data_IF_350688521664
#
_entry.id   IF_350688521664
#
_cell.length_a   1.000
_cell.length_b   1.000
_cell.length_c   1.000
_cell.angle_alpha   90.00
_cell.angle_beta   90.00
_cell.angle_gamma   90.00
#
_symmetry.space_group_name_H-M   'P 1'
#
loop_
_entity.id
_entity.type
_entity.pdbx_description
1 polymer ?
#
# COMPACT_ATOMS: atom_id res chain seq x y z
N UNK A 1 -29.20 -1.25 -33.45
CA UNK A 1 -29.62 -1.05 -31.58
C UNK A 1 -28.44 -2.53 -31.21
N UNK A 2 -27.25 -2.07 -30.44
CA UNK A 2 -25.92 -3.33 -29.77
C UNK A 2 -27.02 -4.51 -28.77
N UNK A 3 -26.96 -5.43 -29.40
CA UNK A 3 -27.60 -6.69 -28.28
C UNK A 3 -26.32 -6.98 -27.19
N UNK A 4 -26.88 -6.05 -25.94
CA UNK A 4 -26.00 -6.39 -24.58
C UNK A 4 -26.38 -7.73 -23.99
N UNK A 5 -25.04 -8.70 -23.86
CA UNK A 5 -25.55 -9.95 -23.59
C UNK A 5 -26.19 -10.29 -22.18
N UNK A 6 -27.09 -10.87 -22.26
CA UNK A 6 -28.14 -11.38 -20.85
C UNK A 6 -27.25 -11.21 -19.61
N UNK A 7 -25.74 -11.93 -19.98
CA UNK A 7 -24.91 -12.16 -18.27
C UNK A 7 -23.98 -10.91 -18.54
N UNK A 8 -24.36 -9.71 -19.36
CA UNK A 8 -23.63 -8.01 -18.74
C UNK A 8 -24.87 -7.60 -18.48
N UNK A 9 -26.19 -7.88 -18.06
CA UNK A 9 -27.41 -7.12 -17.71
C UNK A 9 -27.50 -7.78 -16.55
N UNK A 10 -27.54 -9.07 -16.22
CA UNK A 10 -26.97 -9.70 -14.68
C UNK A 10 -26.16 -8.89 -13.99
N UNK A 11 -24.96 -9.17 -14.52
CA UNK A 11 -23.71 -8.38 -13.23
C UNK A 11 -23.94 -7.24 -13.02
N UNK A 12 -24.53 -6.24 -14.01
CA UNK A 12 -24.79 -4.80 -14.38
C UNK A 12 -25.68 -4.45 -12.65
N UNK A 13 -26.87 -5.17 -13.21
CA UNK A 13 -28.08 -5.50 -12.12
C UNK A 13 -26.93 -5.85 -10.51
N UNK A 14 -26.48 -6.62 -10.45
CA UNK A 14 -25.79 -6.88 -8.95
C UNK A 14 -25.44 -5.98 -8.39
N UNK A 15 -24.39 -5.17 -9.19
CA UNK A 15 -23.80 -4.35 -8.75
C UNK A 15 -24.70 -2.97 -8.38
N UNK A 16 -25.48 -2.63 -9.44
CA UNK A 16 -26.72 -1.84 -8.57
C UNK A 16 -27.22 -2.41 -7.70
N UNK A 17 -27.41 -2.98 -7.65
CA UNK A 17 -28.48 -4.12 -5.88
C UNK A 17 -27.29 -3.47 -4.90
N UNK A 18 -26.13 -3.89 -4.84
CA UNK A 18 -24.86 -3.90 -4.23
C UNK A 18 -24.54 -2.31 -3.88
N UNK A 19 -24.52 -1.74 -4.77
CA UNK A 19 -24.30 -0.18 -4.55
C UNK A 19 -25.40 0.63 -4.03
N UNK A 20 -26.83 0.44 -3.95
CA UNK A 20 -28.05 0.71 -3.08
C UNK A 20 -28.18 0.03 -2.00
N UNK A 21 -27.78 -0.94 -1.85
CA UNK A 21 -28.02 -1.63 -0.56
C UNK A 21 -26.64 -0.90 0.70
N UNK A 22 -25.25 -0.19 -0.18
CA UNK A 22 -24.81 0.72 0.79
C UNK A 22 -24.54 2.02 0.78
N UNK A 23 -25.91 2.58 0.17
CA UNK A 23 -26.24 4.00 0.04
C UNK A 23 -25.25 5.10 -0.68
N UNK A 24 -24.77 4.00 -1.96
CA UNK A 24 -24.03 4.41 -2.63
C UNK A 24 -24.27 4.71 -4.16
N UNK A 25 -23.00 5.51 -4.87
CA UNK A 25 -23.69 5.41 -6.05
C UNK A 25 -22.83 4.31 -7.22
N UNK A 26 -23.41 4.11 -7.89
CA UNK A 26 -22.81 2.80 -8.57
C UNK A 26 -21.51 3.04 -9.38
N UNK A 27 -20.73 4.45 -9.71
CA UNK A 27 -19.81 5.06 -10.20
C UNK A 27 -18.46 4.54 -8.68
N UNK A 28 -19.00 5.10 -7.38
CA UNK A 28 -18.19 5.06 -6.36
C UNK A 28 -18.19 3.12 -5.94
N UNK A 29 -19.00 2.67 -5.95
CA UNK A 29 -19.00 1.50 -6.08
C UNK A 29 -17.73 0.65 -6.97
N UNK A 30 -17.98 1.12 -8.41
CA UNK A 30 -16.75 0.56 -9.02
C UNK A 30 -15.75 1.25 -8.87
N UNK A 31 -15.24 2.04 -8.47
CA UNK A 31 -14.12 2.63 -8.16
C UNK A 31 -13.38 1.82 -7.07
N UNK A 32 -14.26 1.53 -6.02
CA UNK A 32 -13.94 1.40 -4.58
C UNK A 32 -13.65 -0.37 -5.07
N UNK A 33 -14.29 -1.15 -6.29
CA UNK A 33 -13.94 -2.52 -6.61
C UNK A 33 -12.66 -2.56 -7.51
N UNK A 34 -12.29 -1.40 -8.32
CA UNK A 34 -10.99 -1.14 -9.01
C UNK A 34 -9.89 -1.00 -7.77
N UNK A 35 -9.83 -0.32 -7.07
CA UNK A 35 -9.00 -0.11 -5.78
C UNK A 35 -8.66 -1.14 -5.53
N UNK A 36 -9.53 -1.99 -4.11
CA UNK A 36 -9.94 -3.35 -4.00
C UNK A 36 -8.88 -4.23 -4.96
N UNK A 37 -9.28 -4.64 -6.08
CA UNK A 37 -8.64 -5.21 -7.11
C UNK A 37 -6.96 -4.99 -7.45
N UNK A 38 -6.77 -3.12 -7.51
CA UNK A 38 -5.50 -3.10 -7.37
C UNK A 38 -4.62 -3.68 -6.14
N UNK A 39 -5.49 -2.95 -5.15
CA UNK A 39 -4.93 -3.97 -3.59
C UNK A 39 -4.68 -5.00 -3.57
N UNK A 40 -5.07 -5.77 -3.92
CA UNK A 40 -5.04 -7.63 -3.94
C UNK A 40 -4.04 -7.98 -4.90
N UNK A 41 -3.68 -7.48 -5.95
CA UNK A 41 -2.60 -7.53 -7.33
C UNK A 41 -1.82 -7.19 -6.41
N UNK A 42 -1.42 -5.86 -5.92
CA UNK A 42 -0.25 -5.41 -5.01
C UNK A 42 -0.14 -6.28 -3.74
N UNK A 43 -0.98 -6.73 -3.57
CA UNK A 43 -0.90 -7.97 -1.93
C UNK A 43 -0.43 -9.19 -2.59
N UNK A 44 -0.60 -9.99 -3.64
CA UNK A 44 0.01 -11.06 -4.19
C UNK A 44 1.10 -10.49 -4.91
N UNK A 45 1.57 -9.44 -5.32
CA UNK A 45 3.08 -9.23 -6.28
C UNK A 45 4.12 -9.03 -4.42
N UNK A 46 3.76 -8.29 -3.45
CA UNK A 46 4.44 -8.31 -2.16
C UNK A 46 4.51 -9.85 -1.59
N UNK A 47 3.54 -10.41 -1.36
CA UNK A 47 3.75 -11.93 -1.17
C UNK A 47 4.81 -13.13 -2.07
N UNK A 48 5.01 -12.68 -3.15
CA UNK A 48 5.12 -13.34 -4.14
C UNK A 48 6.90 -13.28 -4.37
N UNK A 49 7.05 -11.66 -4.47
CA UNK A 49 8.47 -11.08 -4.54
C UNK A 49 8.97 -10.35 -3.62
N UNK A 50 8.60 -10.92 -2.48
CA UNK A 50 9.01 -10.25 -1.19
C UNK A 50 9.13 -8.41 -1.53
N UNK A 51 9.54 -7.90 -0.18
CA UNK A 51 9.83 -6.45 0.16
C UNK A 51 11.38 -5.89 0.18
N UNK A 52 11.85 -5.03 0.13
CA UNK A 52 12.57 -4.31 0.63
C UNK A 52 12.40 -2.69 0.69
N UNK A 53 13.15 -1.89 1.90
CA UNK A 53 12.83 -0.39 2.34
C UNK A 53 14.15 0.30 1.23
N UNK A 54 13.32 1.40 0.70
CA UNK A 54 14.01 2.36 0.22
C UNK A 54 14.36 2.99 1.32
N UNK A 55 15.76 2.81 2.14
CA UNK A 55 16.46 3.83 3.16
C UNK A 55 16.43 5.42 2.52
N UNK A 56 16.78 5.34 1.29
CA UNK A 56 17.35 6.86 0.66
C UNK A 56 16.30 7.90 0.36
N UNK A 57 14.82 7.01 0.61
CA UNK A 57 13.82 7.96 0.40
C UNK A 57 12.90 7.97 1.62
N UNK A 58 13.97 8.23 2.73
CA UNK A 58 12.98 8.57 3.96
C UNK A 58 12.01 9.80 4.17
N UNK A 59 11.24 9.75 4.63
CA UNK A 59 10.54 11.27 5.14
C UNK A 59 10.28 11.18 6.60
N UNK A 60 10.87 12.27 7.07
CA UNK A 60 10.72 12.57 8.14
C UNK A 60 9.78 13.73 8.59
N UNK A 61 9.00 13.24 9.08
CA UNK A 61 7.76 14.12 10.16
C UNK A 61 8.03 14.17 11.77
N UNK A 62 7.48 15.10 11.99
CA UNK A 62 7.75 15.67 13.99
C UNK A 62 7.64 14.46 14.60
N UNK A 63 6.95 13.56 14.37
CA UNK A 63 6.64 12.21 15.13
C UNK A 63 6.99 10.81 14.34
N UNK A 64 7.61 10.82 13.28
CA UNK A 64 7.72 9.86 12.74
C UNK A 64 8.51 9.67 11.68
N UNK A 65 9.01 8.39 11.12
CA UNK A 65 9.95 8.45 10.34
C UNK A 65 9.27 7.15 9.05
N UNK A 66 9.04 8.01 8.21
CA UNK A 66 8.41 6.59 6.94
C UNK A 66 9.44 6.60 6.16
N UNK A 67 9.25 5.60 5.43
CA UNK A 67 10.31 4.63 4.54
C UNK A 67 9.24 4.00 3.23
N UNK A 68 9.54 4.09 1.93
CA UNK A 68 8.93 3.92 0.94
C UNK A 68 9.17 2.33 0.95
N UNK A 69 8.59 1.19 0.52
CA UNK A 69 8.75 0.33 -0.15
C UNK A 69 9.40 0.02 -1.39
N UNK A 70 9.74 -1.01 -1.63
CA UNK A 70 9.62 -1.92 -3.07
C UNK A 70 9.26 -3.90 -2.57
N UNK A 71 9.28 -3.67 -4.49
CA UNK A 71 9.59 -5.44 -4.43
C UNK A 71 11.24 -5.50 -4.29
N UNK A 72 11.07 -6.94 -4.19
CA UNK A 72 12.86 -7.09 -4.37
C UNK A 72 13.40 -7.26 -6.15
N UNK A 73 12.19 -6.85 -7.00
CA UNK A 73 12.65 -6.96 -8.47
C UNK A 73 12.66 -4.74 -8.72
N UNK A 74 12.45 -4.21 -7.70
CA UNK A 74 12.54 -2.49 -8.04
C UNK A 74 11.07 -2.00 -8.32
N UNK A 75 10.04 -2.91 -8.62
CA UNK A 75 8.76 -2.26 -8.12
C UNK A 75 8.16 -1.43 -6.70
N UNK A 76 7.74 -0.37 -7.20
CA UNK A 76 7.63 0.86 -6.18
C UNK A 76 6.56 -0.02 -5.83
N UNK A 77 5.91 0.00 -4.39
CA UNK A 77 4.53 -0.14 -3.75
C UNK A 77 4.17 1.23 -2.98
N UNK A 78 2.73 0.76 -2.88
CA UNK A 78 1.98 2.26 -2.19
C UNK A 78 1.85 1.82 -1.08
N UNK A 79 3.15 1.45 -0.09
CA UNK A 79 2.90 0.70 1.19
C UNK A 79 4.35 1.40 1.48
N UNK A 80 3.86 2.32 3.07
CA UNK A 80 5.04 2.76 3.53
C UNK A 80 5.51 2.08 4.83
N UNK A 81 6.88 1.41 5.49
CA UNK A 81 6.85 1.49 6.57
C UNK A 81 7.09 2.61 7.34
N UNK A 82 6.28 2.52 8.37
CA UNK A 82 6.31 3.70 9.68
C UNK A 82 6.88 3.53 10.97
N UNK A 83 8.24 4.20 11.52
CA UNK A 83 8.96 4.14 12.61
C UNK A 83 8.36 5.62 13.42
N UNK A 84 8.25 5.21 15.16
CA UNK A 84 7.60 6.42 15.59
C UNK A 84 8.70 6.62 17.10
N UNK A 85 9.82 5.30 17.30
CA UNK A 85 10.60 5.17 17.94
C UNK A 85 11.93 4.53 17.63
N UNK A 86 13.05 4.55 18.31
CA UNK A 86 14.36 3.88 17.76
C UNK A 86 14.01 1.96 18.35
N UNK A 87 13.13 1.76 19.20
CA UNK A 87 12.64 0.60 19.41
C UNK A 87 12.05 -0.27 17.80
N UNK A 88 11.58 0.57 17.19
CA UNK A 88 10.43 0.26 15.63
C UNK A 88 11.56 0.33 14.67
N UNK A 89 12.32 1.36 14.60
CA UNK A 89 13.07 1.44 13.45
C UNK A 89 14.07 0.02 13.79
N UNK A 90 14.96 -0.64 14.79
CA UNK A 90 15.57 -1.78 15.03
C UNK A 90 14.85 -2.72 14.72
N UNK A 91 14.04 -2.74 15.03
CA UNK A 91 12.46 -4.02 14.52
C UNK A 91 12.52 -4.31 13.04
N UNK A 92 12.63 -2.83 12.33
CA UNK A 92 12.68 -2.53 11.08
C UNK A 92 13.41 -3.42 10.32
N UNK A 93 14.71 -3.00 11.03
CA UNK A 93 16.52 -2.95 9.97
C UNK A 93 16.69 -4.82 10.73
N UNK A 94 15.91 -5.28 11.68
CA UNK A 94 15.89 -6.80 11.58
C UNK A 94 15.40 -7.35 10.84
N UNK A 95 14.22 -6.79 10.45
CA UNK A 95 13.05 -7.59 9.31
C UNK A 95 13.60 -7.35 7.68
N UNK A 96 14.13 -6.10 7.29
CA UNK A 96 14.00 -5.85 6.14
C UNK A 96 15.82 -5.50 5.51
N UNK A 97 16.61 -5.83 6.70
CA UNK A 97 18.51 -5.63 6.22
C UNK A 97 18.65 -4.32 7.03
N UNK A 98 20.11 -4.32 7.14
CA UNK A 98 20.58 -3.17 7.93
C UNK A 98 20.19 -1.62 7.19
N UNK A 99 20.21 -0.36 7.77
CA UNK A 99 20.09 0.58 6.83
C UNK A 99 21.40 1.62 7.03
N UNK A 100 21.94 2.23 5.71
CA UNK A 100 23.04 2.70 5.65
C UNK A 100 23.36 3.34 6.70
N UNK A 101 24.72 3.63 7.46
CA UNK A 101 24.88 3.88 8.70
C UNK A 101 24.61 5.61 8.87
N UNK A 102 24.77 6.94 7.65
CA UNK A 102 24.36 8.15 7.42
C UNK A 102 22.90 8.12 7.41
N UNK A 103 21.91 7.16 7.39
CA UNK A 103 20.48 7.24 7.37
C UNK A 103 20.46 6.83 8.83
N UNK A 104 20.57 5.55 9.11
CA UNK A 104 20.32 5.48 10.60
C UNK A 104 20.84 6.62 11.68
N UNK A 105 21.53 7.23 11.32
CA UNK A 105 21.81 8.32 12.67
C UNK A 105 20.87 9.60 12.66
N UNK A 106 20.53 9.78 10.87
CA UNK A 106 20.03 10.92 11.28
C UNK A 106 17.95 10.28 11.37
N UNK A 107 17.71 9.27 11.89
CA UNK A 107 16.63 8.60 11.57
C UNK A 107 16.37 8.40 13.24
N UNK A 108 17.67 7.94 14.00
CA UNK A 108 17.99 7.91 15.86
C UNK A 108 17.81 9.35 15.99
N UNK A 109 18.19 10.70 15.53
CA UNK A 109 18.28 11.69 15.91
C UNK A 109 17.00 12.50 15.93
N UNK A 110 16.01 11.97 14.90
CA UNK A 110 14.47 12.35 14.82
C UNK A 110 13.68 11.79 15.56
N UNK A 111 13.92 10.83 15.81
CA UNK A 111 13.45 9.54 17.23
C UNK A 111 13.28 9.82 18.54
N UNK A 112 14.22 10.64 18.68
CA UNK A 112 14.84 10.80 19.98
C UNK A 112 14.57 12.24 20.60
N UNK A 113 13.75 13.14 19.59
CA UNK A 113 13.68 14.51 19.71
C UNK A 113 12.01 14.53 20.10
#
# INVERSE_FOLDING_TARGET
MRYVSKRYKAKFSAFHKIARSNDMSIELWLELKRRCSELKESRRLRDKEGKIIIWEQLSIDDKMVTFPMQTLKGTPLDVISVCFNAESFISLQQSYGECPQEIAIKVIASLEN
#
